data_IF_791480098753
#
_entry.id   IF_791480098753
#
_cell.length_a   1.000
_cell.length_b   1.000
_cell.length_c   1.000
_cell.angle_alpha   90.00
_cell.angle_beta   90.00
_cell.angle_gamma   90.00
#
_symmetry.space_group_name_H-M   'P 1'
#
loop_
_entity.id
_entity.type
_entity.pdbx_description
1 polymer ?
#
# COMPACT_ATOMS: atom_id res chain seq x y z
N UNK A 1 -25.13 22.01 1.14
CA UNK A 1 -23.84 21.51 0.78
C UNK A 1 -23.61 20.93 2.27
N UNK A 2 -23.38 19.61 2.67
CA UNK A 2 -22.69 19.15 3.80
C UNK A 2 -21.36 18.69 3.68
N UNK A 3 -20.68 19.95 4.51
CA UNK A 3 -18.96 19.20 3.98
C UNK A 3 -18.65 18.05 4.72
N UNK A 4 -18.71 16.87 4.28
CA UNK A 4 -17.67 15.96 4.91
C UNK A 4 -16.52 15.56 5.15
N UNK A 5 -15.27 16.52 4.23
CA UNK A 5 -13.87 16.11 4.56
C UNK A 5 -13.36 16.98 5.78
N UNK A 6 -13.98 18.23 6.07
CA UNK A 6 -13.39 18.94 7.06
C UNK A 6 -13.93 20.77 7.01
N UNK A 7 -13.18 21.72 7.46
CA UNK A 7 -13.59 22.84 7.04
C UNK A 7 -12.26 23.63 7.79
N UNK A 8 -12.55 24.81 6.76
CA UNK A 8 -11.29 25.77 6.49
C UNK A 8 -11.35 26.81 7.96
N UNK A 9 -10.47 26.74 8.90
CA UNK A 9 -10.14 27.78 10.24
C UNK A 9 -9.58 28.61 9.88
N UNK A 10 -9.92 29.75 10.82
CA UNK A 10 -8.52 31.22 10.67
C UNK A 10 -7.75 30.65 12.08
N UNK A 11 -6.91 30.52 11.93
CA UNK A 11 -6.00 30.85 12.93
C UNK A 11 -5.61 31.82 13.68
N UNK A 12 -5.08 31.83 14.43
CA UNK A 12 -3.95 33.47 15.45
C UNK A 12 -3.74 33.72 14.67
N UNK A 13 -2.45 33.30 13.30
CA UNK A 13 -1.32 34.26 12.69
C UNK A 13 -1.84 34.61 11.80
N UNK A 14 -3.52 34.72 11.25
CA UNK A 14 -3.69 35.16 10.16
C UNK A 14 -4.17 34.46 9.03
N UNK A 15 -3.83 33.02 9.41
CA UNK A 15 -3.93 32.32 8.17
C UNK A 15 -5.04 30.87 7.82
N UNK A 16 -5.20 30.55 7.07
CA UNK A 16 -6.61 29.78 6.96
C UNK A 16 -5.44 28.27 6.93
N UNK A 17 -6.34 27.45 8.10
CA UNK A 17 -5.87 26.13 8.46
C UNK A 17 -6.99 25.08 7.96
N UNK A 18 -6.59 23.92 7.13
CA UNK A 18 -8.01 22.93 6.80
C UNK A 18 -8.09 21.44 7.77
N UNK A 19 -9.05 21.88 8.63
CA UNK A 19 -9.07 21.14 9.48
C UNK A 19 -10.04 19.41 9.10
N UNK A 20 -9.47 18.61 8.98
CA UNK A 20 -10.16 17.55 8.63
C UNK A 20 -11.59 16.79 9.43
N UNK A 21 -12.79 16.28 9.17
CA UNK A 21 -13.70 15.94 10.36
C UNK A 21 -12.92 14.94 10.80
N UNK A 22 -13.78 14.56 12.29
CA UNK A 22 -12.87 13.42 12.54
C UNK A 22 -14.02 12.58 11.97
N UNK A 23 -13.31 11.01 12.11
CA UNK A 23 -13.31 9.50 11.42
C UNK A 23 -14.33 9.16 12.13
N UNK A 24 -15.77 9.75 12.56
CA UNK A 24 -16.80 9.05 13.72
C UNK A 24 -17.53 8.63 12.54
N UNK A 25 -18.18 7.19 12.42
CA UNK A 25 -18.62 6.55 12.34
C UNK A 25 -20.43 6.90 12.79
N UNK A 26 -20.35 7.84 12.25
CA UNK A 26 -22.15 8.04 12.19
C UNK A 26 -23.38 7.69 11.91
N UNK A 27 -22.79 6.28 10.77
CA UNK A 27 -24.25 5.76 10.16
C UNK A 27 -23.91 4.20 10.99
N UNK A 28 -24.72 3.49 11.74
CA UNK A 28 -25.06 2.23 11.59
C UNK A 28 -24.71 1.83 9.94
N UNK A 29 -24.04 0.56 10.27
CA UNK A 29 -23.64 -0.30 8.79
C UNK A 29 -25.19 -0.79 8.32
N UNK A 30 -25.26 -0.10 7.18
CA UNK A 30 -25.94 -0.38 6.52
C UNK A 30 -26.14 -1.74 5.36
N UNK A 31 -26.85 -2.95 5.72
CA UNK A 31 -26.51 -3.63 4.47
C UNK A 31 -27.26 -3.94 3.29
N UNK A 32 -26.26 -3.25 2.81
CA UNK A 32 -26.59 -2.99 0.88
C UNK A 32 -25.42 -3.42 -0.02
N UNK A 33 -25.62 -3.21 -1.21
CA UNK A 33 -24.66 -3.90 -2.30
C UNK A 33 -22.83 -3.72 -1.71
N UNK A 34 -22.85 -2.52 -1.04
CA UNK A 34 -21.37 -2.17 -0.87
C UNK A 34 -20.87 -3.11 0.38
N UNK A 35 -21.69 -3.86 1.09
CA UNK A 35 -21.58 -5.33 2.44
C UNK A 35 -21.52 -6.19 1.32
N UNK A 36 -22.22 -6.50 0.19
CA UNK A 36 -21.58 -7.65 -0.38
C UNK A 36 -20.56 -7.19 -1.34
N UNK A 37 -20.03 -6.13 -1.66
CA UNK A 37 -18.25 -6.37 -2.06
C UNK A 37 -17.48 -6.37 -1.09
N UNK A 38 -17.57 -6.39 0.57
CA UNK A 38 -17.22 -6.67 1.30
C UNK A 38 -16.55 -8.16 1.74
N UNK A 39 -18.00 -8.51 1.83
CA UNK A 39 -17.60 -10.16 2.00
C UNK A 39 -17.04 -10.48 0.47
N UNK A 40 -17.53 -10.39 -0.71
CA UNK A 40 -16.10 -10.86 -1.88
C UNK A 40 -14.64 -10.61 -1.64
N UNK A 41 -14.06 -9.42 -0.79
CA UNK A 41 -12.94 -9.31 -0.64
C UNK A 41 -12.42 -9.94 0.93
N UNK A 42 -13.25 -10.11 1.59
CA UNK A 42 -13.42 -10.96 2.71
C UNK A 42 -13.04 -12.77 2.09
N UNK A 43 -13.98 -12.83 1.60
CA UNK A 43 -13.56 -14.67 1.03
C UNK A 43 -12.37 -14.65 -0.19
N UNK A 44 -11.95 -13.52 -1.04
CA UNK A 44 -10.87 -13.88 -1.42
C UNK A 44 -9.66 -13.56 -0.76
N UNK A 45 -9.57 -13.04 0.36
CA UNK A 45 -8.55 -12.64 1.67
C UNK A 45 -8.12 -14.27 2.19
N UNK A 46 -9.70 -14.74 2.99
CA UNK A 46 -9.18 -16.54 2.91
C UNK A 46 -9.02 -17.35 2.14
N UNK A 47 -9.04 -17.35 0.79
CA UNK A 47 -8.57 -17.96 -0.04
C UNK A 47 -7.19 -17.58 -0.58
N UNK A 48 -6.64 -16.55 -0.51
CA UNK A 48 -5.11 -16.62 -0.22
C UNK A 48 -4.32 -17.10 1.01
N UNK A 49 -5.00 -16.84 2.19
CA UNK A 49 -4.84 -17.54 3.32
C UNK A 49 -4.88 -18.87 3.32
N UNK A 50 -5.65 -19.70 2.51
CA UNK A 50 -5.54 -21.11 2.50
C UNK A 50 -4.33 -21.73 1.38
N UNK A 51 -4.26 -20.83 0.75
CA UNK A 51 -3.52 -21.15 -0.91
C UNK A 51 -1.95 -21.18 0.07
N UNK A 52 -2.07 -19.97 1.15
CA UNK A 52 -0.17 -19.99 1.34
C UNK A 52 -0.02 -21.03 2.45
N UNK A 53 -1.00 -21.78 3.29
CA UNK A 53 -0.72 -23.44 3.58
C UNK A 53 -0.18 -23.99 2.60
N UNK A 54 -0.45 -24.16 1.76
CA UNK A 54 0.43 -24.92 0.74
C UNK A 54 1.58 -24.81 -0.03
N UNK A 55 2.21 -23.69 -0.02
CA UNK A 55 3.42 -22.86 -0.60
C UNK A 55 4.19 -23.58 0.05
N UNK A 56 5.55 -24.00 -1.03
CA UNK A 56 6.91 -25.20 -0.31
C UNK A 56 7.64 -23.56 0.69
N UNK A 57 7.56 -22.76 0.04
CA UNK A 57 8.12 -21.59 0.95
C UNK A 57 6.92 -20.32 1.08
N UNK A 58 6.77 -20.16 1.87
CA UNK A 58 5.41 -18.64 2.48
C UNK A 58 6.61 -17.74 2.74
N UNK A 59 7.35 -17.75 2.91
CA UNK A 59 8.08 -16.30 3.15
C UNK A 59 8.65 -15.96 2.06
N UNK A 60 9.43 -16.89 0.75
CA UNK A 60 10.02 -16.06 -0.48
C UNK A 60 8.95 -15.99 -1.26
N UNK A 61 7.47 -16.43 -1.14
CA UNK A 61 6.40 -15.72 -1.76
C UNK A 61 5.87 -14.72 -1.03
N UNK A 62 6.23 -14.22 -0.12
CA UNK A 62 5.89 -13.07 0.61
C UNK A 62 6.77 -11.82 0.43
N UNK A 63 8.06 -12.03 0.76
CA UNK A 63 9.16 -11.27 0.47
C UNK A 63 9.02 -11.03 -1.13
N UNK A 64 8.96 -11.81 -2.23
CA UNK A 64 8.60 -11.41 -3.71
C UNK A 64 7.29 -10.47 -3.79
N UNK A 65 6.26 -10.63 -2.82
CA UNK A 65 5.25 -9.96 -3.39
C UNK A 65 5.31 -8.31 -2.83
N UNK A 66 5.70 -8.69 -1.44
CA UNK A 66 6.42 -6.98 -0.83
C UNK A 66 6.83 -6.02 -1.79
N UNK A 67 7.87 -6.58 -2.66
CA UNK A 67 8.57 -5.84 -3.79
C UNK A 67 8.06 -5.93 -4.73
N UNK A 68 6.84 -6.44 -5.16
CA UNK A 68 5.63 -6.19 -6.08
C UNK A 68 5.41 -5.38 -5.90
N UNK A 69 4.44 -4.86 -4.55
CA UNK A 69 3.81 -4.10 -4.28
C UNK A 69 4.71 -2.47 -4.01
N UNK A 70 5.62 -2.67 -3.28
CA UNK A 70 6.94 -1.30 -3.41
C UNK A 70 7.04 -1.07 -4.47
N UNK A 71 7.33 -1.82 -5.67
CA UNK A 71 7.36 -1.56 -7.45
C UNK A 71 6.41 -0.72 -7.66
N UNK A 72 4.88 -1.96 -7.41
CA UNK A 72 3.96 -0.31 -8.33
C UNK A 72 3.64 0.55 -7.26
N UNK A 73 3.46 0.51 -6.28
CA UNK A 73 3.43 1.87 -5.55
C UNK A 73 4.25 2.73 -5.95
N UNK A 74 5.84 2.94 -6.29
CA UNK A 74 6.59 3.77 -7.18
C UNK A 74 6.29 3.90 -8.84
N UNK A 75 5.49 3.23 -9.12
CA UNK A 75 4.81 3.76 -10.07
C UNK A 75 3.80 4.55 -10.22
N UNK A 76 3.02 4.13 -9.11
CA UNK A 76 2.12 5.41 -9.10
C UNK A 76 2.64 6.78 -8.95
N UNK A 77 3.90 6.54 -8.11
CA UNK A 77 4.50 8.16 -8.32
C UNK A 77 5.61 8.78 -9.43
N UNK A 78 5.51 7.80 -10.24
CA UNK A 78 6.21 8.26 -11.50
C UNK A 78 7.38 7.37 -11.89
N UNK A 79 7.71 6.53 -10.82
CA UNK A 79 8.83 5.77 -10.85
C UNK A 79 9.47 4.83 -12.03
N UNK A 80 9.89 5.16 -12.98
CA UNK A 80 9.93 3.31 -14.33
C UNK A 80 11.00 2.75 -14.03
N UNK A 81 10.87 1.58 -13.23
CA UNK A 81 11.89 0.83 -12.80
C UNK A 81 11.01 -1.16 -12.98
N UNK A 82 11.67 -1.88 -13.00
CA UNK A 82 10.90 -3.38 -13.89
C UNK A 82 11.37 -4.03 -12.12
N UNK A 83 10.50 -5.42 -12.41
CA UNK A 83 10.77 -6.14 -11.42
C UNK A 83 12.43 -7.13 -12.04
N UNK A 84 12.36 -7.37 -12.76
CA UNK A 84 13.75 -7.96 -13.42
C UNK A 84 14.77 -7.20 -12.42
N UNK A 85 15.06 -5.95 -13.03
CA UNK A 85 15.71 -5.09 -12.28
C UNK A 85 15.98 -4.51 -10.98
N UNK A 86 14.72 -4.78 -9.96
CA UNK A 86 14.98 -4.51 -8.89
C UNK A 86 15.52 -5.95 -8.49
N UNK A 87 15.44 -7.36 -8.76
CA UNK A 87 15.68 -8.07 -8.30
C UNK A 87 17.40 -8.82 -8.58
N UNK A 88 17.58 -7.93 -9.77
CA UNK A 88 19.27 -8.01 -10.13
C UNK A 88 19.64 -7.23 -9.71
N UNK A 89 19.06 -5.72 -9.12
CA UNK A 89 19.90 -4.84 -8.03
C UNK A 89 20.23 -5.50 -6.77
N UNK A 90 19.22 -6.36 -5.80
CA UNK A 90 19.26 -6.90 -5.13
C UNK A 90 20.15 -8.32 -4.90
N UNK A 91 20.44 -8.70 -6.45
CA UNK A 91 21.73 -9.80 -6.38
C UNK A 91 22.63 -9.69 -6.69
N UNK A 92 23.57 -8.34 -6.90
CA UNK A 92 24.16 -7.63 -7.00
C UNK A 92 24.87 -8.09 -8.33
N UNK A 93 23.93 -7.63 -9.07
CA UNK A 93 23.74 -7.77 -10.65
C UNK A 93 24.17 -6.08 -11.34
N UNK A 94 24.26 -6.10 -12.09
CA UNK A 94 24.14 -4.55 -12.67
C UNK A 94 22.67 -4.73 -13.94
N UNK A 95 21.86 -3.55 -12.93
CA UNK A 95 20.32 -3.65 -13.77
C UNK A 95 20.62 -2.99 -15.37
N UNK A 96 19.94 -3.08 -16.47
CA UNK A 96 19.81 -2.49 -17.32
C UNK A 96 19.35 -0.77 -16.97
N UNK A 97 18.49 -0.54 -16.06
CA UNK A 97 17.73 -0.02 -15.99
C UNK A 97 18.65 1.60 -14.74
N UNK A 98 17.77 2.56 -14.22
CA UNK A 98 18.56 3.11 -13.58
C UNK A 98 18.17 2.73 -12.07
N UNK A 99 19.80 2.39 -11.74
CA UNK A 99 20.03 2.02 -10.28
C UNK A 99 19.43 2.67 -9.00
N UNK A 100 19.88 4.02 -8.98
CA UNK A 100 18.76 4.73 -7.94
C UNK A 100 17.32 4.49 -8.04
N UNK A 101 16.74 4.36 -9.20
CA UNK A 101 14.63 3.90 -9.15
C UNK A 101 14.95 2.44 -8.25
N UNK A 102 15.87 1.56 -8.73
CA UNK A 102 15.73 0.14 -8.13
C UNK A 102 16.39 0.32 -6.38
N UNK A 103 17.10 0.92 -6.11
CA UNK A 103 17.69 1.70 -4.73
C UNK A 103 16.07 2.07 -4.42
N UNK A 104 15.24 2.99 -4.48
CA UNK A 104 14.27 3.67 -4.27
C UNK A 104 13.14 2.37 -4.00
N UNK A 105 13.08 1.72 -4.81
CA UNK A 105 11.47 0.51 -4.48
C UNK A 105 12.36 -0.48 -3.44
N UNK A 106 13.43 -0.96 -3.35
CA UNK A 106 13.94 -1.98 -2.73
C UNK A 106 14.36 -1.19 -1.25
N UNK A 107 14.66 0.19 -0.87
CA UNK A 107 13.75 1.09 0.64
C UNK A 107 12.61 1.20 0.75
N UNK A 108 11.77 0.93 0.02
CA UNK A 108 10.46 1.04 0.28
C UNK A 108 9.57 0.27 0.97
N UNK A 109 9.94 -0.90 -0.29
CA UNK A 109 9.82 -2.70 0.04
C UNK A 109 10.50 -3.17 1.86
N UNK A 110 11.56 -2.19 2.02
CA UNK A 110 12.21 -2.59 3.39
C UNK A 110 11.52 -1.70 4.78
N UNK A 111 10.62 -0.93 4.35
CA UNK A 111 10.37 0.18 5.12
C UNK A 111 8.61 -1.07 4.98
N UNK A 112 8.25 -1.34 4.37
CA UNK A 112 6.76 -1.68 4.53
C UNK A 112 6.81 -3.29 5.57
N UNK A 113 8.06 -4.04 4.89
CA UNK A 113 8.50 -5.02 5.90
C UNK A 113 8.81 -4.56 7.12
N UNK A 114 9.32 -3.79 7.52
CA UNK A 114 9.45 -2.77 8.82
C UNK A 114 8.34 -2.56 9.80
N UNK A 115 7.02 -1.94 8.96
CA UNK A 115 6.08 -1.30 10.18
C UNK A 115 4.71 -2.60 9.52
N UNK A 116 5.53 -3.59 9.13
CA UNK A 116 4.41 -4.53 9.52
C UNK A 116 5.00 -6.04 10.69
N UNK A 117 5.73 -5.27 11.33
CA UNK A 117 6.98 -6.06 12.26
C UNK A 117 6.27 -5.20 13.92
N UNK A 118 6.17 -3.92 13.98
CA UNK A 118 5.81 -3.40 14.68
C UNK A 118 4.24 -3.26 15.31
#
# INVERSE_FOLDING_TARGET
MNNRAGEFVLTPEDYRSFIPRELLPETLIQYDDELHLFFKGDRNLARLDGITSVLPNPDLFIAMYVKKEALLSSHIEGTQASLEGVLEFEADLVPKEDISKMKEVVNLGSSEISSLLQ
#
